data_IF_986042816054
#
_entry.id   IF_986042816054
#
_cell.length_a   1.000
_cell.length_b   1.000
_cell.length_c   1.000
_cell.angle_alpha   90.00
_cell.angle_beta   90.00
_cell.angle_gamma   90.00
#
_symmetry.space_group_name_H-M   'P 1'
#
loop_
_entity.id
_entity.type
_entity.pdbx_description
1 polymer ?
#
# COMPACT_ATOMS: atom_id res chain seq x y z
N UNK A 1 4.69 -27.02 -11.16
CA UNK A 1 4.15 -25.85 -10.71
C UNK A 1 2.88 -25.89 -10.69
N UNK A 2 1.78 -25.58 -9.87
CA UNK A 2 0.27 -25.68 -10.04
C UNK A 2 0.30 -24.33 -10.55
N UNK A 3 -0.64 -24.62 -11.80
CA UNK A 3 -1.11 -23.42 -12.76
C UNK A 3 -1.76 -22.25 -11.84
N UNK A 4 -2.76 -22.55 -11.24
CA UNK A 4 -3.94 -22.07 -10.76
C UNK A 4 -2.97 -21.13 -9.32
N UNK A 5 -2.34 -22.25 -8.62
CA UNK A 5 -1.65 -20.97 -7.55
C UNK A 5 -0.69 -19.86 -7.85
N UNK A 6 -0.12 -20.26 -9.27
CA UNK A 6 1.10 -19.03 -9.81
C UNK A 6 0.54 -17.97 -10.55
N UNK A 7 -1.02 -18.33 -11.27
CA UNK A 7 -1.86 -17.15 -11.51
C UNK A 7 -2.74 -16.19 -10.74
N UNK A 8 -3.07 -17.25 -9.39
CA UNK A 8 -3.71 -16.55 -8.26
C UNK A 8 -2.06 -15.61 -7.17
N UNK A 9 -1.18 -16.11 -6.99
CA UNK A 9 -0.07 -15.23 -6.62
C UNK A 9 0.17 -13.85 -7.90
N UNK A 10 0.44 -14.19 -8.91
CA UNK A 10 0.53 -12.98 -9.90
C UNK A 10 -0.48 -12.03 -10.03
N UNK A 11 -1.74 -12.24 -9.85
CA UNK A 11 -2.96 -11.42 -9.63
C UNK A 11 -2.87 -10.96 -8.19
N UNK A 12 -2.70 -11.52 -6.90
CA UNK A 12 -2.57 -10.70 -6.17
C UNK A 12 -1.23 -9.55 -6.58
N UNK A 13 0.18 -10.01 -6.48
CA UNK A 13 0.72 -9.02 -6.90
C UNK A 13 0.34 -8.12 -8.00
N UNK A 14 -0.24 -8.21 -8.42
CA UNK A 14 -0.75 -6.65 -9.53
C UNK A 14 -1.63 -6.06 -8.81
N UNK A 15 -2.90 -6.77 -8.19
CA UNK A 15 -4.07 -6.47 -7.49
C UNK A 15 -2.92 -5.13 -6.08
N UNK A 16 -2.33 -5.69 -5.41
CA UNK A 16 -1.37 -5.04 -4.50
C UNK A 16 -0.27 -4.00 -4.66
N UNK A 17 0.33 -4.24 -6.18
CA UNK A 17 0.94 -2.99 -6.40
C UNK A 17 -0.04 -1.88 -7.07
N UNK A 18 -0.76 -2.03 -7.18
CA UNK A 18 -1.50 -1.21 -8.41
C UNK A 18 -2.36 -0.20 -7.16
N UNK A 19 -2.38 -0.36 -6.01
CA UNK A 19 -3.40 0.25 -5.27
C UNK A 19 -2.70 1.52 -4.45
N UNK A 20 -0.88 2.15 -4.97
CA UNK A 20 -0.70 3.30 -4.80
C UNK A 20 0.72 3.58 -6.00
N UNK A 21 0.31 4.74 -6.47
CA UNK A 21 1.21 4.69 -7.87
C UNK A 21 2.56 4.68 -7.62
N UNK A 22 3.11 5.31 -6.61
CA UNK A 22 4.49 5.51 -5.93
C UNK A 22 5.00 4.15 -5.91
N UNK A 23 4.57 3.35 -5.15
CA UNK A 23 5.50 1.99 -4.96
C UNK A 23 4.79 0.94 -6.47
N UNK A 24 3.62 1.49 -7.58
CA UNK A 24 4.10 0.67 -8.94
C UNK A 24 5.01 1.42 -9.48
N UNK A 25 5.38 2.65 -9.51
CA UNK A 25 6.64 2.89 -10.11
C UNK A 25 7.86 3.01 -9.51
N UNK A 26 7.94 3.05 -8.46
CA UNK A 26 9.15 2.67 -7.78
C UNK A 26 9.53 0.76 -8.03
N UNK A 27 8.84 0.36 -8.05
CA UNK A 27 8.86 -1.28 -8.13
C UNK A 27 8.66 -2.09 -9.65
N UNK A 28 8.13 -1.49 -10.47
CA UNK A 28 7.82 -1.56 -11.83
C UNK A 28 8.01 -1.19 -12.86
N UNK A 29 9.22 -1.02 -13.58
CA UNK A 29 9.48 -0.24 -15.31
C UNK A 29 8.47 -0.97 -16.16
N UNK A 30 7.91 -1.65 -16.22
CA UNK A 30 7.12 -2.72 -16.98
C UNK A 30 5.78 -3.16 -16.49
N UNK A 31 4.93 -2.18 -15.81
CA UNK A 31 3.69 -3.10 -15.42
C UNK A 31 2.83 -3.67 -16.47
N UNK A 32 2.88 -3.27 -17.18
CA UNK A 32 2.33 -4.67 -18.24
C UNK A 32 2.59 -5.78 -18.63
N UNK A 33 3.65 -6.26 -18.26
CA UNK A 33 4.66 -7.09 -18.27
C UNK A 33 4.03 -8.31 -16.75
N UNK A 34 3.22 -7.37 -16.04
CA UNK A 34 2.40 -8.40 -15.12
C UNK A 34 1.01 -8.15 -14.64
N UNK A 35 0.63 -7.95 -16.17
CA UNK A 35 -1.11 -7.64 -16.35
C UNK A 35 -1.40 -6.37 -15.81
N UNK A 36 -0.78 -5.56 -15.40
CA UNK A 36 -1.23 -4.34 -14.97
C UNK A 36 -1.44 -3.17 -16.18
N UNK A 37 -2.42 -3.37 -16.56
CA UNK A 37 -3.12 -2.51 -17.90
C UNK A 37 -3.47 -1.16 -17.53
N UNK A 38 -4.22 -1.17 -16.17
CA UNK A 38 -5.00 -0.14 -16.34
C UNK A 38 -4.77 0.07 -14.53
N UNK A 39 -4.93 1.31 -14.01
CA UNK A 39 -4.67 1.65 -13.00
C UNK A 39 -4.78 3.04 -12.20
N UNK A 40 -5.25 3.02 -10.95
CA UNK A 40 -5.45 4.90 -10.69
C UNK A 40 -4.39 5.67 -10.73
N UNK A 41 -4.29 6.78 -10.86
CA UNK A 41 -3.22 7.71 -10.69
C UNK A 41 -3.43 8.28 -9.59
N UNK A 42 -3.01 7.98 -8.40
CA UNK A 42 -3.20 8.41 -6.79
C UNK A 42 -2.32 8.14 -5.94
N UNK A 43 -1.84 9.11 -5.24
CA UNK A 43 -1.38 8.68 -3.88
C UNK A 43 -1.81 7.50 -2.65
N UNK A 44 -2.72 6.67 -3.29
CA UNK A 44 -3.44 6.35 -2.29
C UNK A 44 -4.27 6.79 -0.72
N UNK A 45 -5.15 6.21 -0.27
CA UNK A 45 -6.16 7.13 0.08
C UNK A 45 -6.48 5.99 1.58
N UNK A 46 -6.95 6.50 3.08
CA UNK A 46 -7.23 6.17 3.54
C UNK A 46 -8.35 6.00 3.50
N UNK A 47 -9.38 4.27 3.86
CA UNK A 47 -10.90 4.18 4.09
C UNK A 47 -11.10 4.86 4.92
N UNK A 48 -11.85 5.52 5.45
CA UNK A 48 -12.14 6.81 6.23
C UNK A 48 -13.56 6.25 6.77
N UNK A 49 -14.34 5.32 5.66
CA UNK A 49 -15.88 4.39 6.14
C UNK A 49 -15.36 3.51 6.54
N UNK A 50 -14.97 2.83 6.55
CA UNK A 50 -14.31 1.25 7.29
C UNK A 50 -12.90 1.51 7.77
N UNK A 51 -12.38 2.01 8.44
CA UNK A 51 -11.09 2.27 8.81
C UNK A 51 -10.41 0.58 9.51
N UNK A 52 -11.79 0.07 9.97
CA UNK A 52 -10.95 -1.29 10.22
C UNK A 52 -11.22 -2.58 9.43
N UNK A 53 -11.72 -2.18 8.16
CA UNK A 53 -12.15 -2.97 7.46
C UNK A 53 -10.91 -3.89 7.29
N UNK A 54 -10.78 -5.27 7.10
CA UNK A 54 -10.15 -6.68 6.84
C UNK A 54 -10.14 -7.53 6.24
N UNK A 55 -11.47 -7.50 4.97
CA UNK A 55 -11.96 -8.19 3.99
C UNK A 55 -10.88 -8.71 3.39
N UNK A 56 -9.85 -7.95 2.98
CA UNK A 56 -8.81 -8.24 2.13
C UNK A 56 -7.77 -8.82 2.41
N UNK A 57 -7.64 -8.83 3.95
CA UNK A 57 -6.95 -9.75 4.56
C UNK A 57 -7.11 -11.29 4.53
N UNK A 58 -8.76 -11.59 5.26
CA UNK A 58 -9.58 -12.17 5.29
C UNK A 58 -9.36 -13.34 3.92
N UNK A 59 -10.11 -12.32 2.67
CA UNK A 59 -9.97 -13.65 1.41
C UNK A 59 -8.94 -13.95 0.97
N UNK A 60 -7.90 -12.62 1.23
CA UNK A 60 -6.37 -13.31 0.51
C UNK A 60 -6.18 -14.46 1.29
N UNK A 61 -6.18 -14.59 2.60
CA UNK A 61 -5.86 -15.74 4.00
C UNK A 61 -6.79 -17.32 3.45
N UNK A 62 -7.60 -16.76 3.51
CA UNK A 62 -9.12 -17.88 2.62
C UNK A 62 -8.88 -18.90 1.40
N UNK A 63 -8.28 -17.82 1.03
CA UNK A 63 -8.13 -18.15 -0.95
C UNK A 63 -6.74 -18.92 -0.89
N UNK A 64 -5.57 -18.57 0.08
CA UNK A 64 -4.54 -19.03 0.30
C UNK A 64 -4.67 -20.60 0.89
N UNK A 65 -5.37 -20.92 1.98
CA UNK A 65 -6.01 -21.95 2.53
C UNK A 65 -6.64 -22.53 1.62
N UNK A 66 -7.03 -22.48 0.55
CA UNK A 66 -7.75 -23.42 -0.61
C UNK A 66 -6.94 -24.24 -0.57
N UNK A 67 -5.57 -23.59 -1.33
CA UNK A 67 -4.62 -24.53 -2.29
C UNK A 67 -4.62 -25.64 -1.83
N UNK A 68 -3.71 -27.32 -2.35
CA UNK A 68 -3.51 -28.04 -1.46
C UNK A 68 -1.99 -28.09 -2.05
N UNK A 69 -1.75 -28.05 -0.65
CA UNK A 69 -0.09 -27.91 -0.39
C UNK A 69 0.87 -29.07 -0.80
N UNK A 70 0.24 -30.08 -0.93
CA UNK A 70 0.93 -31.73 -1.82
C UNK A 70 0.85 -31.31 -3.50
N UNK A 71 0.14 -30.35 -3.41
CA UNK A 71 -0.11 -30.19 -5.30
C UNK A 71 1.03 -29.07 -5.72
N UNK A 72 1.80 -28.48 -4.82
CA UNK A 72 2.59 -27.46 -4.72
C UNK A 72 3.91 -27.78 -4.66
N UNK A 73 4.63 -27.59 -5.83
CA UNK A 73 6.25 -27.62 -5.54
C UNK A 73 7.00 -26.57 -4.88
N UNK A 74 8.49 -27.14 -4.38
CA UNK A 74 8.82 -26.65 -2.72
C UNK A 74 8.82 -25.58 -3.35
N UNK A 75 9.25 -24.74 -4.28
CA UNK A 75 9.55 -23.00 -4.43
C UNK A 75 8.02 -22.87 -4.15
N UNK A 76 6.91 -22.65 -4.97
CA UNK A 76 5.40 -22.78 -4.46
C UNK A 76 5.12 -22.93 -2.84
N UNK A 77 5.29 -23.88 -2.27
CA UNK A 77 5.15 -24.01 -0.69
C UNK A 77 5.83 -22.90 -0.06
N UNK A 78 7.04 -22.82 0.05
CA UNK A 78 7.74 -21.46 0.42
C UNK A 78 6.88 -19.95 0.02
N UNK A 79 6.36 -19.67 -0.91
CA UNK A 79 5.47 -18.37 -1.25
C UNK A 79 4.36 -18.69 -0.93
N UNK A 80 3.45 -19.71 -0.54
CA UNK A 80 2.93 -20.12 0.24
C UNK A 80 2.49 -20.16 1.56
N UNK A 81 3.35 -20.37 2.31
CA UNK A 81 3.98 -20.11 3.39
C UNK A 81 4.08 -18.80 4.42
N UNK A 82 4.95 -17.81 3.30
CA UNK A 82 5.08 -16.72 3.67
C UNK A 82 4.07 -16.14 3.53
N UNK A 83 3.52 -16.04 2.14
CA UNK A 83 2.23 -15.32 1.96
C UNK A 83 1.25 -15.63 3.12
N UNK A 84 0.79 -16.87 4.16
CA UNK A 84 -0.29 -17.04 4.90
C UNK A 84 0.45 -16.49 6.06
N UNK A 85 1.83 -16.78 6.42
CA UNK A 85 2.67 -16.01 7.68
C UNK A 85 2.25 -14.62 7.92
N UNK A 86 2.50 -14.09 6.63
CA UNK A 86 2.28 -12.05 6.28
C UNK A 86 1.33 -11.87 6.59
N UNK A 87 0.09 -12.30 6.01
CA UNK A 87 -1.33 -11.70 6.00
C UNK A 87 -1.92 -12.32 7.01
N UNK A 88 -1.71 -13.43 8.03
CA UNK A 88 -2.13 -13.74 9.28
C UNK A 88 -1.52 -12.54 10.36
N UNK A 89 -0.38 -12.27 10.02
CA UNK A 89 0.19 -11.49 10.86
C UNK A 89 -0.64 -9.95 11.26
N UNK A 90 -0.73 -9.59 9.75
CA UNK A 90 -1.20 -7.88 9.41
C UNK A 90 -2.68 -7.76 9.67
N UNK A 91 -3.40 -9.13 9.81
CA UNK A 91 -5.00 -9.24 10.55
C UNK A 91 -4.59 -9.28 11.88
N UNK A 92 -3.70 -10.06 12.51
CA UNK A 92 -3.76 -10.21 13.42
C UNK A 92 -3.32 -8.95 14.82
N UNK A 93 -3.09 -8.27 13.57
CA UNK A 93 -2.40 -6.37 14.25
C UNK A 93 -3.65 -5.34 13.88
N UNK A 94 -4.48 -6.05 12.97
CA UNK A 94 -5.57 -4.76 12.14
C UNK A 94 -6.28 -4.21 13.09
N UNK A 95 -6.59 -4.92 14.30
CA UNK A 95 -7.04 -3.98 15.02
C UNK A 95 -6.16 -2.49 15.40
N UNK A 96 -4.93 -2.68 15.43
CA UNK A 96 -4.29 -1.67 15.93
C UNK A 96 -3.85 -0.41 14.96
N UNK A 97 -4.84 -0.03 13.55
CA UNK A 97 -4.74 1.00 13.01
C UNK A 97 -4.99 1.97 13.41
N UNK A 98 -5.22 2.01 14.42
CA UNK A 98 -4.91 3.86 15.07
C UNK A 98 -3.52 4.33 15.57
N UNK A 99 -3.11 3.25 15.66
CA UNK A 99 -1.37 3.37 15.52
C UNK A 99 -0.71 3.73 14.37
N UNK A 100 -1.45 3.29 13.64
CA UNK A 100 -0.67 3.84 11.71
C UNK A 100 -0.86 5.29 11.21
N UNK A 101 0.37 5.74 11.65
CA UNK A 101 -0.25 7.32 11.28
C UNK A 101 1.68 7.31 10.47
N UNK A 102 0.99 7.97 8.99
CA UNK A 102 2.04 8.33 8.16
C UNK A 102 2.96 9.70 8.47
N UNK A 103 2.73 10.27 9.07
CA UNK A 103 3.17 11.18 9.98
C UNK A 103 4.28 11.56 10.94
N UNK A 104 5.57 11.42 10.62
CA UNK A 104 6.77 11.53 11.71
C UNK A 104 7.80 11.98 11.51
N UNK A 105 8.41 12.64 12.41
CA UNK A 105 9.18 13.78 12.40
C UNK A 105 10.92 13.76 11.49
N UNK A 106 10.92 12.36 11.10
CA UNK A 106 12.09 12.17 10.05
C UNK A 106 11.85 11.22 9.20
N UNK A 107 10.94 10.05 9.26
CA UNK A 107 10.29 8.91 7.95
C UNK A 107 9.14 9.61 7.43
N UNK A 108 8.32 11.06 7.65
CA UNK A 108 6.72 11.04 7.71
C UNK A 108 6.66 10.88 6.21
N UNK A 109 5.76 10.66 5.41
CA UNK A 109 5.39 10.62 4.13
C UNK A 109 5.86 12.39 3.57
N UNK A 110 5.36 13.53 4.68
CA UNK A 110 5.42 14.74 4.18
C UNK A 110 7.33 15.20 3.78
N UNK A 111 8.18 14.06 4.52
CA UNK A 111 9.26 14.10 4.45
C UNK A 111 10.07 13.62 2.89
N UNK A 112 9.57 12.23 2.63
CA UNK A 112 9.77 11.38 1.63
C UNK A 112 9.21 11.71 0.58
N UNK A 113 8.22 12.37 0.38
CA UNK A 113 7.26 12.11 -0.80
C UNK A 113 7.63 13.38 -1.84
N UNK A 114 8.68 14.51 -1.44
CA UNK A 114 9.59 15.35 -2.28
C UNK A 114 10.49 14.52 -2.79
N UNK A 115 11.33 13.80 -1.75
CA UNK A 115 11.99 12.93 -2.38
C UNK A 115 11.77 11.82 -3.74
N UNK A 116 10.53 11.19 -3.01
CA UNK A 116 10.33 10.17 -4.15
C UNK A 116 10.00 10.73 -5.46
N UNK A 117 9.31 12.02 -5.36
CA UNK A 117 9.07 12.83 -6.56
C UNK A 117 10.18 13.29 -7.44
N UNK A 118 11.19 13.62 -6.67
CA UNK A 118 12.60 14.20 -7.23
C UNK A 118 13.70 12.66 -7.96
N UNK A 119 13.17 11.75 -7.22
CA UNK A 119 14.07 10.89 -7.93
C UNK A 119 12.71 9.67 -8.94
N UNK A 120 11.79 10.32 -9.02
CA UNK A 120 10.52 10.03 -10.24
C UNK A 120 11.48 10.26 -11.56
N UNK A 121 11.49 8.93 -11.86
CA UNK A 121 12.12 8.93 -14.08
C UNK A 121 11.16 8.25 -14.88
N UNK A 122 11.26 9.32 -16.01
CA UNK A 122 10.65 9.45 -17.14
C UNK A 122 11.59 8.67 -18.28
N UNK A 123 11.52 7.70 -18.48
CA UNK A 123 11.21 6.38 -19.89
C UNK A 123 10.34 7.10 -20.89
N UNK A 124 9.28 7.26 -20.73
CA UNK A 124 8.37 7.76 -21.63
C UNK A 124 7.18 8.98 -21.81
N UNK A 125 6.36 9.57 -22.58
CA UNK A 125 5.63 10.66 -22.16
C UNK A 125 4.43 10.04 -21.30
N UNK A 126 4.19 8.96 -21.39
CA UNK A 126 3.15 8.82 -20.47
C UNK A 126 3.50 8.78 -18.66
N UNK A 127 4.81 8.41 -18.32
CA UNK A 127 5.33 8.55 -17.19
C UNK A 127 5.24 10.39 -16.50
N UNK A 128 5.42 11.34 -17.51
CA UNK A 128 5.66 12.92 -17.54
C UNK A 128 4.23 13.39 -17.72
N UNK A 129 3.16 12.31 -17.82
CA UNK A 129 1.32 12.78 -17.75
C UNK A 129 1.00 12.39 -16.37
N UNK A 130 1.58 10.83 -16.06
CA UNK A 130 1.08 10.39 -14.80
C UNK A 130 2.10 11.14 -13.83
N UNK A 131 3.19 11.47 -13.72
CA UNK A 131 3.68 12.40 -12.68
C UNK A 131 2.80 13.68 -12.39
N UNK A 132 2.59 14.33 -13.43
CA UNK A 132 1.64 15.77 -13.18
C UNK A 132 0.48 15.39 -12.70
N UNK A 133 -0.05 14.55 -13.28
CA UNK A 133 -1.46 13.87 -11.96
C UNK A 133 -1.20 13.48 -11.03
N UNK A 134 -0.27 12.87 -10.23
CA UNK A 134 0.06 12.55 -8.93
C UNK A 134 0.15 14.04 -8.28
N UNK A 135 1.16 14.96 -9.09
CA UNK A 135 1.37 15.95 -8.57
C UNK A 135 0.16 17.16 -8.16
N UNK A 136 -0.99 16.96 -9.08
CA UNK A 136 -2.16 17.45 -8.71
C UNK A 136 -3.07 16.56 -7.54
N UNK A 137 -2.65 15.52 -7.13
CA UNK A 137 -3.22 14.38 -6.17
C UNK A 137 -2.96 14.94 -4.62
N UNK A 138 -1.47 15.54 -4.58
CA UNK A 138 -1.24 15.91 -3.38
C UNK A 138 -1.81 16.23 -2.34
N UNK A 139 -2.91 17.62 -2.74
CA UNK A 139 -3.62 18.05 -2.08
C UNK A 139 -4.69 17.48 -1.50
N UNK A 140 -5.52 16.32 -2.28
CA UNK A 140 -6.55 15.65 -2.29
C UNK A 140 -6.25 14.59 -0.97
N UNK A 141 -4.67 14.04 -1.18
CA UNK A 141 -3.84 13.27 -0.55
C UNK A 141 -3.52 13.56 1.03
N UNK A 142 -2.96 15.08 1.17
CA UNK A 142 -2.51 15.30 2.64
C UNK A 142 -4.29 15.82 3.33
N UNK A 143 -5.01 16.03 2.05
CA UNK A 143 -6.88 16.19 2.99
C UNK A 143 -6.86 15.03 3.24
N UNK A 144 -7.24 14.00 2.82
CA UNK A 144 -7.81 12.42 3.56
C UNK A 144 -6.70 11.93 4.49
N UNK A 145 -5.33 11.92 4.57
CA UNK A 145 -4.49 11.84 5.82
C UNK A 145 -5.07 13.16 6.91
N UNK A 146 -5.08 14.00 6.51
CA UNK A 146 -5.61 15.05 7.55
C UNK A 146 -6.94 14.53 8.16
N UNK A 147 -7.68 14.05 7.89
CA UNK A 147 -9.13 13.39 8.15
C UNK A 147 -8.90 12.42 9.09
N UNK A 148 -7.85 11.60 8.59
CA UNK A 148 -7.59 10.72 9.44
C UNK A 148 -7.16 10.78 10.65
N UNK A 149 -5.78 12.13 10.90
CA UNK A 149 -5.17 12.31 12.00
C UNK A 149 -5.72 12.50 12.81
N UNK A 150 -7.41 13.56 12.43
CA UNK A 150 -8.24 13.67 12.99
C UNK A 150 -8.74 12.83 13.90
N UNK A 151 -9.42 11.78 13.65
CA UNK A 151 -10.08 10.60 14.07
C UNK A 151 -9.18 9.98 14.67
N UNK A 152 -7.68 9.79 14.39
CA UNK A 152 -6.76 9.32 15.68
C UNK A 152 -6.90 10.54 17.08
N UNK A 153 -6.93 11.66 16.96
CA UNK A 153 -6.76 12.54 18.14
C UNK A 153 -8.56 12.49 18.60
N UNK A 154 -9.36 12.46 18.01
CA UNK A 154 -10.74 11.82 18.52
C UNK A 154 -10.81 11.05 19.45
N UNK A 155 -9.60 10.07 19.02
CA UNK A 155 -9.88 8.95 19.31
C UNK A 155 -8.89 8.53 21.14
N UNK A 156 -7.82 9.98 21.26
CA UNK A 156 -6.59 10.10 21.86
C UNK A 156 -5.63 9.26 21.41
N UNK A 157 -5.35 8.96 20.70
CA UNK A 157 -3.97 8.52 19.62
C UNK A 157 -3.28 9.48 18.77
N UNK A 158 -3.77 10.77 18.75
CA UNK A 158 -2.71 12.39 18.38
C UNK A 158 -1.35 11.92 19.41
N UNK A 159 -0.45 12.23 18.20
CA UNK A 159 1.05 12.33 18.46
C UNK A 159 0.92 13.78 19.82
N UNK A 160 2.50 14.00 19.78
CA UNK A 160 2.45 14.74 21.39
C UNK A 160 2.80 16.04 20.78
N UNK A 161 2.40 17.10 21.52
CA UNK A 161 2.59 18.28 20.95
C UNK A 161 4.02 18.29 20.23
N UNK A 162 4.99 18.32 21.10
CA UNK A 162 6.39 18.95 20.55
C UNK A 162 6.50 18.07 19.54
N UNK A 163 6.27 16.55 18.86
CA UNK A 163 6.27 16.02 18.11
C UNK A 163 5.39 16.47 16.48
N UNK A 164 4.28 17.20 16.97
CA UNK A 164 3.54 17.30 16.18
C UNK A 164 4.13 18.90 15.67
N UNK A 165 4.57 19.90 16.50
CA UNK A 165 5.26 21.15 15.91
C UNK A 165 6.58 20.17 15.09
N UNK A 166 7.52 19.93 15.49
CA UNK A 166 8.04 19.38 14.36
C UNK A 166 8.11 18.91 13.03
N UNK A 167 6.84 18.09 12.68
CA UNK A 167 6.04 17.90 11.89
C UNK A 167 5.55 18.94 11.17
N UNK A 168 4.81 19.71 11.80
CA UNK A 168 4.74 21.16 10.41
C UNK A 168 5.65 22.36 10.56
N UNK A 169 7.21 22.33 10.80
CA UNK A 169 7.91 22.92 10.65
C UNK A 169 8.55 22.28 9.50
N UNK A 170 8.46 21.18 9.46
CA UNK A 170 9.60 20.08 8.38
C UNK A 170 9.28 20.53 6.84
#
# INVERSE_FOLDING_TARGET
DNADFTEYVNNLFADLLSADMVSLHAYVEHPKDFGINDYEITLGRYDLDNPDDTSDYTDIISTLKSFDRSTLSAKQQITLDELLMYMENELEYSDLYMFNTQLQTTTGIHVQLPLLFAEYTFAEKKDIDEYIELLCDVDGYFENMAAFEKLRADNGYFMEDTLADEVIES
#
